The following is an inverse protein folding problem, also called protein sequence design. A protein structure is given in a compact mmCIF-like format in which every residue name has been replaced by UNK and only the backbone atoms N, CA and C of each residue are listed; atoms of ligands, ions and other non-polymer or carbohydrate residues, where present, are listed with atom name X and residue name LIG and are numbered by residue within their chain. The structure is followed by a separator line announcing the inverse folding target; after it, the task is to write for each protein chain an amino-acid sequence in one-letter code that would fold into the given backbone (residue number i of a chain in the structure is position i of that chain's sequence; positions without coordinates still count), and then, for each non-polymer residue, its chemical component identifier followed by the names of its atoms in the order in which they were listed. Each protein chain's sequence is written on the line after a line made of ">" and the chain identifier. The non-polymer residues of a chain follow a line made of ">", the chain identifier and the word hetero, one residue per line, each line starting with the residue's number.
data_IF_332192318191
#
_entry.id   IF_332192318191
#
_cell.length_a   1.000
_cell.length_b   1.000
_cell.length_c   1.000
_cell.angle_alpha   90.00
_cell.angle_beta   90.00
_cell.angle_gamma   90.00
#
_symmetry.space_group_name_H-M   'P 1'
#
loop_
_entity.id
_entity.type
_entity.pdbx_description
1 polymer ?
#
# COMPACT_ATOMS: atom_id res chain seq x y z
N UNK A 1 -7.06 5.14 11.98
CA UNK A 1 -6.64 6.50 11.29
C UNK A 1 -7.93 7.37 10.81
N UNK A 2 -8.21 8.14 11.41
CA UNK A 2 -9.12 9.26 10.99
C UNK A 2 -8.83 10.40 9.88
N UNK A 3 -7.58 10.84 9.78
CA UNK A 3 -7.12 12.02 8.64
C UNK A 3 -6.43 11.68 8.00
N UNK A 4 -6.24 12.04 6.45
CA UNK A 4 -5.76 12.03 5.76
C UNK A 4 -3.98 12.28 6.63
N UNK A 5 -3.24 11.31 6.16
CA UNK A 5 -1.80 11.39 6.44
C UNK A 5 -0.43 10.70 5.47
N UNK A 6 0.83 11.20 5.86
CA UNK A 6 1.75 10.12 5.74
C UNK A 6 1.91 9.11 6.69
N UNK A 7 2.35 7.88 6.24
CA UNK A 7 3.00 6.99 7.36
C UNK A 7 3.89 6.19 7.24
N UNK A 8 4.85 6.25 7.68
CA UNK A 8 6.53 5.25 7.62
C UNK A 8 6.42 3.96 8.11
N UNK A 9 7.03 3.38 7.40
CA UNK A 9 6.57 1.92 7.73
C UNK A 9 7.89 1.68 8.67
N UNK A 10 7.75 0.28 9.32
CA UNK A 10 9.03 -0.55 9.95
C UNK A 10 9.35 -1.68 9.04
N UNK A 11 10.28 -1.79 8.60
CA UNK A 11 10.23 -3.16 7.73
C UNK A 11 10.85 -4.80 8.59
N UNK A 12 11.45 -3.95 9.81
CA UNK A 12 11.77 -5.07 11.30
C UNK A 12 10.07 -5.69 11.57
N UNK A 13 9.32 -4.60 11.75
CA UNK A 13 7.88 -5.06 12.54
C UNK A 13 6.72 -5.54 11.52
N UNK A 14 7.01 -5.66 10.26
CA UNK A 14 6.42 -6.17 9.32
C UNK A 14 4.76 -5.61 9.19
N UNK A 15 4.96 -4.68 9.96
CA UNK A 15 3.49 -3.82 9.82
C UNK A 15 3.20 -4.12 8.31
N UNK A 16 1.71 -3.69 7.50
CA UNK A 16 0.99 -3.90 6.91
C UNK A 16 -0.30 -2.73 7.02
N UNK A 17 -0.71 -2.54 5.84
CA UNK A 17 -1.71 -1.97 5.82
C UNK A 17 -3.36 -2.46 6.01
N UNK A 18 -3.82 -2.33 6.79
CA UNK A 18 -5.53 -3.18 6.35
C UNK A 18 -6.51 -2.09 6.13
N UNK A 19 -7.47 -2.15 5.00
CA UNK A 19 -8.37 -1.31 4.47
C UNK A 19 -9.59 -1.69 4.64
N UNK A 20 -10.39 -1.32 5.30
CA UNK A 20 -11.54 -2.35 5.87
C UNK A 20 -13.01 -1.40 5.82
N UNK A 21 -14.05 -2.05 4.93
CA UNK A 21 -15.21 -1.43 4.83
C UNK A 21 -15.69 -1.38 6.06
N UNK A 22 -16.55 0.13 6.56
CA UNK A 22 -16.71 0.21 7.74
C UNK A 22 -18.64 -0.01 7.86
N UNK A 23 -19.17 -0.53 6.92
CA UNK A 23 -20.93 -1.24 6.91
C UNK A 23 -20.43 -2.42 6.41
N UNK A 24 -20.16 -2.93 5.29
CA UNK A 24 -20.04 -4.23 4.83
C UNK A 24 -19.17 -5.17 5.82
N UNK A 25 -20.26 -6.57 5.97
CA UNK A 25 -19.76 -7.68 6.71
C UNK A 25 -19.83 -8.81 5.97
N UNK A 26 -19.08 -9.62 6.24
CA UNK A 26 -19.11 -10.97 5.82
C UNK A 26 -20.05 -11.89 6.28
N UNK A 27 -20.63 -12.76 6.13
CA UNK A 27 -21.86 -14.00 6.60
C UNK A 27 -21.10 -14.04 8.12
N UNK A 28 -20.03 -14.40 8.58
CA UNK A 28 -19.75 -14.40 10.05
C UNK A 28 -19.78 -13.26 10.62
N UNK A 29 -20.15 -11.97 10.32
CA UNK A 29 -20.41 -10.68 10.96
C UNK A 29 -19.11 -10.05 10.91
N UNK A 30 -17.98 -10.32 10.54
CA UNK A 30 -17.25 -9.27 10.52
C UNK A 30 -16.58 -8.81 8.96
N UNK A 31 -15.98 -7.47 9.40
CA UNK A 31 -15.81 -6.24 8.25
C UNK A 31 -14.99 -6.98 7.40
N UNK A 32 -15.46 -7.02 6.08
CA UNK A 32 -14.90 -7.03 4.90
C UNK A 32 -13.32 -6.07 4.56
N UNK A 33 -12.08 -6.85 4.85
CA UNK A 33 -11.05 -5.80 4.71
C UNK A 33 -10.00 -6.54 3.18
N UNK A 34 -9.10 -5.82 2.91
CA UNK A 34 -7.49 -6.40 2.13
C UNK A 34 -6.54 -6.15 2.69
N UNK A 35 -5.59 -6.63 2.73
CA UNK A 35 -4.61 -6.38 3.35
C UNK A 35 -3.58 -5.74 2.80
N UNK A 36 -2.95 -4.88 2.28
CA UNK A 36 -1.44 -4.64 1.72
C UNK A 36 -0.41 -4.79 2.66
N UNK A 37 0.55 -5.75 1.64
CA UNK A 37 1.60 -5.88 2.22
C UNK A 37 2.88 -5.60 1.35
N UNK A 38 3.69 -4.73 1.74
CA UNK A 38 4.85 -4.07 0.60
C UNK A 38 5.74 -5.81 0.61
N UNK A 39 6.21 -5.85 -0.89
CA UNK A 39 7.40 -6.24 -1.08
C UNK A 39 8.43 -5.89 -0.20
N UNK A 40 9.44 -6.56 0.39
CA UNK A 40 10.44 -6.03 1.26
C UNK A 40 11.95 -5.85 0.76
N UNK A 41 11.78 -4.94 -0.38
CA UNK A 41 12.87 -4.38 -0.63
C UNK A 41 13.80 -3.16 -0.40
N UNK A 42 13.26 -2.73 1.04
CA UNK A 42 14.08 -1.70 1.70
C UNK A 42 13.16 -0.36 1.88
N UNK A 43 13.13 0.89 2.57
CA UNK A 43 12.37 1.86 2.27
C UNK A 43 13.36 3.21 1.99
N UNK A 44 12.93 3.80 0.68
CA UNK A 44 13.29 4.83 0.18
C UNK A 44 12.63 6.51 0.56
N UNK A 45 13.15 6.38 1.46
CA UNK A 45 12.94 8.49 2.11
C UNK A 45 13.96 9.20 1.80
N UNK A 46 14.07 9.52 0.52
CA UNK A 46 14.67 10.45 -0.40
C UNK A 46 13.99 11.91 0.51
N UNK A 47 14.90 12.82 -0.21
CA UNK A 47 14.51 14.26 -0.09
C UNK A 47 13.26 15.10 -0.23
N UNK A 48 13.17 14.60 -1.62
CA UNK A 48 11.32 14.77 -1.67
C UNK A 48 10.61 14.58 -1.27
N UNK A 49 9.28 16.07 -0.79
CA UNK A 49 8.67 15.67 0.40
C UNK A 49 7.99 14.45 0.44
N UNK A 50 7.04 14.21 -1.26
CA UNK A 50 6.57 12.96 -1.52
C UNK A 50 6.96 11.36 -1.08
N UNK A 51 8.31 11.48 -0.92
CA UNK A 51 9.18 10.10 -0.28
C UNK A 51 9.47 10.00 0.62
N UNK A 52 9.15 10.67 1.38
CA UNK A 52 9.43 10.74 3.12
C UNK A 52 8.81 9.85 3.78
N UNK A 53 7.79 9.34 3.32
CA UNK A 53 6.31 8.30 4.00
C UNK A 53 6.55 7.20 2.85
N UNK A 54 6.14 5.70 3.39
CA UNK A 54 6.12 5.12 2.95
C UNK A 54 4.72 4.51 2.28
N UNK A 55 3.93 5.05 3.08
CA UNK A 55 2.22 5.31 2.60
C UNK A 55 1.74 6.61 2.85
N UNK A 56 1.13 6.76 2.20
CA UNK A 56 0.23 8.14 2.11
C UNK A 56 -1.64 7.30 2.34
N UNK A 57 -2.46 8.25 3.08
CA UNK A 57 -3.97 8.10 2.82
C UNK A 57 -4.37 9.43 3.01
N UNK A 58 -5.03 9.18 1.26
CA UNK A 58 -5.82 11.04 1.34
C UNK A 58 -7.04 10.21 0.70
N UNK A 59 -8.09 11.46 0.95
CA UNK A 59 -9.25 11.00 0.85
C UNK A 59 -9.38 11.05 -0.94
N UNK A 60 -10.24 10.44 -1.66
CA UNK A 60 -10.37 10.23 -3.25
C UNK A 60 -10.83 11.50 -3.91
N UNK A 61 -10.14 12.07 -4.40
CA UNK A 61 -10.59 13.25 -5.38
C UNK A 61 -10.08 12.93 -7.12
N UNK A 62 -10.60 13.65 -7.62
CA UNK A 62 -10.44 12.97 -9.49
C UNK A 62 -9.48 13.89 -9.81
N UNK A 63 -8.96 14.67 -9.48
CA UNK A 63 -8.03 15.21 -9.89
C UNK A 63 -6.64 15.14 -9.12
N UNK A 64 -6.91 14.50 -7.85
CA UNK A 64 -5.54 14.27 -7.13
C UNK A 64 -4.76 12.83 -7.59
N UNK A 65 -4.11 13.08 -8.74
CA UNK A 65 -4.02 12.06 -9.55
C UNK A 65 -1.78 11.33 -9.51
N UNK A 66 -1.47 12.47 -8.86
CA UNK A 66 0.34 12.55 -9.26
C UNK A 66 0.92 13.16 -7.44
N UNK A 67 1.56 11.23 -7.48
CA UNK A 67 2.20 11.29 -6.41
C UNK A 67 3.25 12.10 -5.56
N UNK A 68 3.81 13.39 -6.20
CA UNK A 68 4.60 14.31 -6.20
C UNK A 68 3.73 15.03 -5.44
N UNK A 69 2.75 15.08 -5.29
CA UNK A 69 1.61 16.10 -5.03
C UNK A 69 1.09 15.97 -3.81
N UNK A 70 1.50 15.14 -2.71
CA UNK A 70 0.60 14.00 -2.12
C UNK A 70 1.08 14.97 -0.35
N UNK A 71 2.22 15.41 -0.41
CA UNK A 71 2.47 16.68 0.63
C UNK A 71 1.25 17.65 0.45
N UNK A 72 0.58 18.11 -0.52
CA UNK A 72 -0.45 19.10 -0.72
C UNK A 72 -1.87 18.33 -0.96
N UNK A 73 -1.88 16.88 -0.85
CA UNK A 73 -3.14 16.45 -0.92
C UNK A 73 -3.47 16.04 0.57
N UNK A 74 -2.72 15.35 1.24
CA UNK A 74 -3.00 14.99 2.70
C UNK A 74 -3.09 16.66 3.64
N UNK A 75 -3.89 17.25 3.56
CA UNK A 75 -4.28 18.38 4.42
C UNK A 75 -5.03 18.10 5.89
N UNK A 76 -5.05 17.14 6.18
CA UNK A 76 -5.78 16.43 7.12
C UNK A 76 -7.40 16.38 6.96
N UNK A 77 -7.90 16.15 5.83
CA UNK A 77 -9.30 16.33 5.62
C UNK A 77 -9.54 14.67 6.47
N UNK A 78 -11.04 14.50 6.58
CA UNK A 78 -11.26 13.11 6.99
C UNK A 78 -11.26 11.95 6.22
N UNK A 79 -10.61 10.78 6.81
CA UNK A 79 -10.80 9.25 5.93
C UNK A 79 -11.18 8.74 6.87
N UNK A 80 -11.71 8.59 7.76
CA UNK A 80 -13.05 7.06 8.24
C UNK A 80 -13.66 7.59 7.57
N UNK A 81 -14.31 6.41 7.25
CA UNK A 81 -15.77 6.09 6.51
C UNK A 81 -16.17 6.79 5.02
N UNK A 82 -15.05 7.64 4.44
CA UNK A 82 -15.04 8.10 3.22
C UNK A 82 -14.95 7.11 2.22
N UNK A 83 -14.44 7.40 0.59
CA UNK A 83 -13.79 6.93 -0.63
C UNK A 83 -12.32 7.74 -0.19
N UNK A 84 -11.34 6.68 -0.07
CA UNK A 84 -10.27 7.05 -0.01
C UNK A 84 -9.34 6.35 -1.27
N UNK A 85 -7.83 7.37 -1.08
CA UNK A 85 -7.01 6.52 -2.11
C UNK A 85 -5.41 6.33 -1.06
N UNK A 86 -5.34 5.25 -1.32
CA UNK A 86 -4.24 4.58 -0.49
C UNK A 86 -2.55 4.66 -1.70
N UNK A 87 -1.74 5.30 -1.21
CA UNK A 87 -0.45 5.66 -2.33
C UNK A 87 0.60 4.73 -1.52
N UNK A 88 1.48 3.41 -1.94
CA UNK A 88 2.37 3.30 -1.19
C UNK A 88 3.40 3.09 -2.29
N UNK A 89 4.68 3.59 -1.51
CA UNK A 89 6.09 3.57 -2.08
C UNK A 89 6.48 2.55 -2.31
N UNK A 90 7.02 2.14 -3.37
CA UNK A 90 7.91 0.81 -3.73
C UNK A 90 8.75 1.38 -3.93
N UNK A 91 10.33 0.40 -3.49
CA UNK A 91 11.51 1.01 -3.44
C UNK A 91 12.79 -0.28 -4.17
N UNK A 92 13.53 0.37 -5.18
CA UNK A 92 14.99 -0.68 -5.45
C UNK A 92 15.85 0.26 -5.09
N UNK A 93 16.95 -0.23 -4.13
CA UNK A 93 18.49 0.10 -4.08
C UNK A 93 19.42 -0.34 -5.55
N UNK A 94 19.27 0.78 -6.59
CA UNK A 94 20.44 0.65 -7.36
C UNK A 94 21.95 1.33 -6.96
N UNK A 95 22.72 0.78 -7.01
CA UNK A 95 23.98 1.72 -6.06
C UNK A 95 24.87 1.94 -6.99
N UNK A 96 25.84 2.87 -6.67
CA UNK A 96 26.26 4.24 -7.38
C UNK A 96 27.77 3.27 -8.46
N UNK A 97 28.11 2.18 -7.32
CA UNK A 97 28.83 1.79 -8.01
C UNK A 97 28.33 0.79 -8.62
N UNK A 98 28.02 0.32 -10.38
CA UNK A 98 27.78 -0.47 -10.82
C UNK A 98 28.32 -1.92 -10.55
N UNK A 99 27.67 -2.71 -10.53
CA UNK A 99 28.03 -4.24 -10.32
C UNK A 99 28.98 -3.94 -11.64
N UNK A 100 29.58 -5.27 -11.85
CA UNK A 100 30.15 -5.71 -13.60
C UNK A 100 29.02 -6.14 -13.93
N UNK A 101 27.98 -6.90 -13.16
CA UNK A 101 26.86 -7.81 -14.00
C UNK A 101 26.25 -6.85 -14.48
N UNK A 102 25.76 -5.03 -13.86
CA UNK A 102 24.84 -3.93 -14.42
C UNK A 102 25.75 -3.63 -15.43
N UNK A 103 27.22 -3.78 -16.55
CA UNK A 103 28.06 -3.22 -17.21
C UNK A 103 27.07 -3.00 -18.69
N UNK A 104 26.72 -4.32 -19.47
CA UNK A 104 26.11 -4.51 -20.37
C UNK A 104 24.55 -4.57 -20.80
N UNK A 105 24.03 -5.30 -19.41
CA UNK A 105 22.63 -5.12 -19.40
C UNK A 105 22.36 -5.54 -18.15
N UNK A 106 21.49 -4.43 -17.70
CA UNK A 106 21.25 -4.77 -15.67
C UNK A 106 20.12 -5.72 -15.98
N UNK A 107 20.40 -7.06 -15.03
CA UNK A 107 19.51 -7.77 -15.07
C UNK A 107 18.05 -7.06 -13.80
N UNK A 108 17.17 -7.98 -14.15
CA UNK A 108 15.74 -7.55 -13.70
C UNK A 108 15.60 -7.79 -12.03
N UNK A 109 15.26 -6.25 -11.85
CA UNK A 109 14.60 -6.23 -10.28
C UNK A 109 13.89 -5.94 -9.92
N UNK A 110 12.80 -6.60 -8.88
CA UNK A 110 11.73 -6.99 -8.54
C UNK A 110 11.37 -5.98 -7.23
N UNK A 111 10.09 -5.35 -7.30
CA UNK A 111 9.70 -4.36 -6.37
C UNK A 111 8.26 -4.79 -6.60
N UNK A 112 7.45 -4.27 -5.23
CA UNK A 112 5.83 -4.96 -5.73
C UNK A 112 5.15 -4.37 -4.42
N UNK A 113 3.82 -5.18 -4.05
CA UNK A 113 3.16 -5.29 -3.30
C UNK A 113 2.10 -6.44 -3.35
N UNK A 114 1.94 -6.92 -2.13
CA UNK A 114 0.56 -8.06 -2.33
C UNK A 114 -1.20 -7.60 -1.67
N UNK A 115 -1.90 -7.36 -2.62
CA UNK A 115 -3.41 -6.91 -1.90
C UNK A 115 -3.96 -8.44 -1.61
N UNK A 116 -4.39 -8.69 -0.23
CA UNK A 116 -4.54 -10.03 0.22
C UNK A 116 -6.02 -9.61 0.92
N UNK A 117 -7.20 -10.38 0.01
CA UNK A 117 -8.49 -10.47 0.58
C UNK A 117 -8.43 -10.57 2.34
N UNK A 118 -8.88 -10.17 3.56
CA UNK A 118 -8.99 -10.73 4.70
C UNK A 118 -10.51 -10.33 4.99
N UNK A 119 -11.48 -11.56 5.76
CA UNK A 119 -12.96 -11.36 5.71
C UNK A 119 -13.54 -11.04 4.67
N UNK A 120 -13.11 -10.85 3.24
CA UNK A 120 -14.02 -10.28 2.26
C UNK A 120 -14.83 -11.85 2.02
N UNK A 121 -14.18 -12.68 1.89
CA UNK A 121 -15.23 -13.90 1.33
C UNK A 121 -15.35 -14.86 2.83
N UNK A 122 -16.85 -15.66 2.72
CA UNK A 122 -16.80 -16.53 3.84
C UNK A 122 -16.21 -17.83 4.09
N UNK A 123 -15.70 -18.15 2.89
CA UNK A 123 -14.41 -19.24 2.85
C UNK A 123 -13.49 -18.74 1.88
N UNK A 124 -12.58 -20.30 1.29
CA UNK A 124 -11.40 -20.13 0.39
C UNK A 124 -12.69 -19.40 -1.27
N UNK A 125 -12.28 -18.61 -1.69
CA UNK A 125 -13.13 -18.46 -2.95
C UNK A 125 -12.65 -19.64 -4.34
N UNK A 126 -11.47 -20.17 -3.96
CA UNK A 126 -11.13 -20.91 -5.36
C UNK A 126 -12.32 -22.26 -5.46
N UNK A 127 -12.86 -22.56 -4.35
CA UNK A 127 -13.66 -23.57 -4.32
C UNK A 127 -15.18 -23.22 -4.50
N UNK A 128 -16.08 -23.85 -5.68
CA UNK A 128 -17.64 -23.58 -6.00
C UNK A 128 -17.76 -24.10 -4.51
N UNK A 129 -19.74 -23.58 -4.31
CA UNK A 129 -20.11 -24.16 -2.92
C UNK A 129 -20.26 -26.08 -3.16
N UNK A 130 -20.33 -26.31 -4.47
CA UNK A 130 -19.90 -27.94 -4.36
C UNK A 130 -19.24 -28.61 -4.28
N UNK A 131 -18.10 -28.22 -4.04
CA UNK A 131 -16.81 -28.85 -3.75
C UNK A 131 -16.51 -29.62 -2.44
N UNK A 132 -17.55 -29.43 -1.76
CA UNK A 132 -17.60 -29.55 -0.14
C UNK A 132 -18.33 -30.81 -0.07
#
# INVERSE_FOLDING_TARGET
>A
METESGLQWSPAEFNTIVVSDSVLKNARGRRTEYELIPLRSGVARHTELFSRNDFWITRAKPDELLAVHLPNYARGESVAGEDIAVWYTGSLRHEDHMRDEDRDAVPVLWVGFELRPRNLFDATPLFGKDAR
#
